data_IF_864730222322
#
_entry.id   IF_864730222322
#
_cell.length_a   1.000
_cell.length_b   1.000
_cell.length_c   1.000
_cell.angle_alpha   90.00
_cell.angle_beta   90.00
_cell.angle_gamma   90.00
#
_symmetry.space_group_name_H-M   'P 1'
#
loop_
_entity.id
_entity.type
_entity.pdbx_description
1 polymer ?
#
# COMPACT_ATOMS: atom_id res chain seq x y z
N UNK A 1 61.13 -51.81 -25.71
CA UNK A 1 60.30 -52.62 -24.53
C UNK A 1 60.49 -52.24 -22.80
N UNK A 2 59.46 -51.58 -22.30
CA UNK A 2 59.37 -51.57 -20.98
C UNK A 2 58.03 -51.62 -21.03
N UNK A 3 57.94 -52.94 -19.58
CA UNK A 3 57.23 -53.39 -18.73
C UNK A 3 56.59 -52.28 -17.42
N UNK A 4 55.37 -51.63 -17.81
CA UNK A 4 54.36 -50.95 -16.67
C UNK A 4 54.27 -51.54 -15.80
N UNK A 5 54.95 -51.97 -14.43
CA UNK A 5 54.19 -52.72 -13.29
C UNK A 5 53.30 -51.83 -12.59
N UNK A 6 52.13 -51.93 -12.48
CA UNK A 6 50.63 -51.87 -11.66
C UNK A 6 51.11 -52.37 -10.45
N UNK A 7 51.57 -51.60 -9.10
CA UNK A 7 51.33 -52.05 -7.61
C UNK A 7 49.77 -52.41 -7.32
N UNK A 8 49.36 -53.27 -7.12
CA UNK A 8 47.91 -53.95 -6.36
C UNK A 8 48.47 -53.16 -4.96
N UNK A 9 47.84 -52.14 -4.64
CA UNK A 9 47.51 -51.62 -3.08
C UNK A 9 46.99 -52.79 -1.99
N UNK A 10 47.94 -53.63 -0.97
CA UNK A 10 47.09 -54.56 -0.12
C UNK A 10 46.00 -54.16 0.38
N UNK A 11 45.30 -55.16 1.28
CA UNK A 11 44.00 -55.04 1.95
C UNK A 11 44.56 -54.32 3.44
N UNK A 12 45.77 -54.43 3.78
CA UNK A 12 46.19 -53.90 5.09
C UNK A 12 46.51 -52.45 5.21
N UNK A 13 46.64 -51.54 3.99
CA UNK A 13 46.41 -50.37 3.51
C UNK A 13 45.10 -49.48 3.37
N UNK A 14 44.58 -50.30 2.80
CA UNK A 14 43.06 -50.05 3.21
C UNK A 14 42.37 -49.66 4.14
N UNK A 15 42.53 -50.11 5.67
CA UNK A 15 41.88 -49.83 6.53
C UNK A 15 42.36 -48.74 7.28
N UNK A 16 43.66 -47.65 7.00
CA UNK A 16 44.59 -47.13 7.35
C UNK A 16 43.94 -45.80 7.12
N UNK A 17 43.21 -46.14 5.77
CA UNK A 17 42.30 -44.44 5.51
C UNK A 17 40.97 -43.98 5.32
N UNK A 18 40.22 -44.65 6.58
CA UNK A 18 39.16 -45.18 7.07
C UNK A 18 38.49 -44.18 8.07
N UNK A 19 39.95 -43.99 9.05
CA UNK A 19 39.22 -43.30 10.01
C UNK A 19 39.86 -41.57 10.57
N UNK A 20 40.01 -41.17 9.36
CA UNK A 20 39.92 -39.92 9.47
C UNK A 20 39.31 -38.97 8.65
N UNK A 21 37.94 -39.45 8.65
CA UNK A 21 36.28 -38.54 8.06
C UNK A 21 36.05 -38.15 8.95
N UNK A 22 36.21 -37.07 9.23
CA UNK A 22 35.48 -35.85 10.49
C UNK A 22 34.17 -35.10 8.69
N UNK A 23 33.12 -35.61 8.90
CA UNK A 23 32.14 -35.20 7.96
C UNK A 23 32.45 -33.96 8.05
N UNK A 24 33.02 -32.92 7.05
CA UNK A 24 33.35 -31.27 6.96
C UNK A 24 31.47 -31.19 6.50
N UNK A 25 30.91 -31.06 7.47
CA UNK A 25 29.28 -30.72 7.19
C UNK A 25 29.58 -29.33 6.84
N UNK A 26 29.90 -29.14 5.07
CA UNK A 26 29.53 -27.50 4.77
C UNK A 26 28.23 -27.06 5.32
N UNK A 27 28.27 -26.07 6.61
CA UNK A 27 27.71 -24.71 6.98
C UNK A 27 27.52 -24.11 5.39
N UNK A 28 26.89 -24.16 4.65
CA UNK A 28 26.61 -23.07 3.42
C UNK A 28 25.61 -22.63 4.32
N UNK A 29 26.41 -21.53 5.48
CA UNK A 29 26.16 -20.09 5.67
C UNK A 29 25.19 -19.20 4.53
N UNK A 30 24.27 -19.56 4.42
CA UNK A 30 23.52 -18.55 3.55
C UNK A 30 23.69 -17.44 3.99
N UNK A 31 24.37 -16.67 3.39
CA UNK A 31 24.74 -15.36 3.57
C UNK A 31 23.87 -14.63 3.77
N UNK A 32 23.23 -13.48 4.50
CA UNK A 32 22.09 -12.93 4.12
C UNK A 32 22.26 -12.02 2.81
N UNK A 33 20.95 -12.52 1.80
CA UNK A 33 21.01 -11.60 0.60
C UNK A 33 20.75 -10.11 1.12
N UNK A 34 21.92 -9.66 0.74
CA UNK A 34 22.16 -8.00 0.83
C UNK A 34 21.12 -7.34 0.67
N UNK A 35 20.54 -6.45 0.98
CA UNK A 35 19.15 -5.78 0.66
C UNK A 35 19.50 -4.90 -0.35
N UNK A 36 18.48 -4.75 -1.45
CA UNK A 36 18.64 -4.45 -2.67
C UNK A 36 18.66 -3.00 -2.62
N UNK A 37 19.46 -2.55 -3.65
CA UNK A 37 19.38 -0.68 -3.66
C UNK A 37 18.00 0.02 -3.69
N UNK A 38 17.85 1.03 -2.53
CA UNK A 38 16.89 1.46 -2.70
C UNK A 38 16.34 2.03 -4.65
N UNK A 39 15.23 1.57 -5.02
CA UNK A 39 14.59 2.15 -5.85
C UNK A 39 14.23 3.25 -5.63
N UNK A 40 15.04 4.42 -6.80
CA UNK A 40 14.79 5.54 -6.69
C UNK A 40 13.25 6.47 -7.85
N UNK A 41 12.60 6.47 -7.31
CA UNK A 41 11.30 6.63 -7.99
C UNK A 41 10.93 8.59 -7.53
N UNK A 42 11.65 9.28 -7.49
CA UNK A 42 12.04 10.34 -7.24
C UNK A 42 12.03 11.31 -8.64
N UNK A 43 11.18 11.94 -9.18
CA UNK A 43 11.53 12.16 -10.61
C UNK A 43 11.19 13.82 -10.05
N UNK A 44 12.55 14.45 -10.74
CA UNK A 44 12.56 15.66 -10.85
C UNK A 44 11.91 16.86 -9.14
N UNK A 45 12.25 15.76 -8.48
CA UNK A 45 12.21 16.43 -6.81
C UNK A 45 10.95 15.89 -6.15
N UNK A 46 9.84 15.05 -7.33
CA UNK A 46 8.61 14.43 -6.73
C UNK A 46 8.83 13.29 -6.19
N UNK A 47 8.34 12.59 -4.95
CA UNK A 47 8.53 11.52 -4.63
C UNK A 47 6.94 10.56 -5.82
N UNK A 48 7.46 9.74 -6.49
CA UNK A 48 5.83 8.74 -7.22
C UNK A 48 6.22 7.29 -6.57
N UNK A 49 5.16 6.95 -6.16
CA UNK A 49 4.77 6.01 -5.86
C UNK A 49 3.29 5.31 -6.38
N UNK A 50 2.86 4.28 -5.33
CA UNK A 50 1.40 3.62 -6.08
C UNK A 50 0.50 3.08 -4.84
N UNK A 51 -0.22 3.27 -4.70
CA UNK A 51 -1.20 2.88 -3.79
C UNK A 51 -1.11 0.97 -4.08
N UNK A 52 -1.17 0.01 -3.23
CA UNK A 52 -1.37 -0.92 -3.73
C UNK A 52 -2.86 -1.90 -4.25
N UNK A 53 -3.78 -0.94 -3.79
CA UNK A 53 -5.22 -0.80 -4.29
C UNK A 53 -5.00 -1.09 -5.83
N UNK A 54 -4.14 -0.57 -6.68
CA UNK A 54 -4.02 -0.21 -8.00
C UNK A 54 -3.60 -1.81 -8.56
N UNK A 55 -3.26 -2.66 -7.81
CA UNK A 55 -2.71 -3.86 -8.16
C UNK A 55 -3.70 -5.15 -6.98
N UNK A 56 -5.25 -4.73 -7.12
CA UNK A 56 -5.78 -5.47 -6.15
C UNK A 56 -6.35 -6.89 -6.42
N UNK A 57 -6.06 -7.16 -8.09
CA UNK A 57 -6.48 -8.44 -8.93
C UNK A 57 -5.56 -9.22 -8.69
N UNK A 58 -4.21 -8.98 -7.76
CA UNK A 58 -2.55 -9.41 -7.93
C UNK A 58 -2.83 -10.44 -6.36
N UNK A 59 -2.44 -11.26 -6.23
CA UNK A 59 -1.80 -11.57 -4.55
C UNK A 59 -0.72 -11.10 -4.05
N UNK A 60 -0.70 -10.81 -2.26
CA UNK A 60 -0.12 -9.46 -1.96
C UNK A 60 1.46 -9.63 -2.30
N UNK A 61 1.53 -11.11 -2.39
CA UNK A 61 2.78 -11.69 -2.52
C UNK A 61 3.65 -11.39 -3.59
N UNK A 62 2.95 -10.83 -5.28
CA UNK A 62 3.33 -10.59 -6.50
C UNK A 62 3.43 -9.20 -6.24
N UNK A 63 2.31 -8.40 -5.50
CA UNK A 63 2.41 -6.88 -5.68
C UNK A 63 4.18 -6.40 -5.21
N UNK A 64 4.73 -7.14 -4.58
CA UNK A 64 6.06 -6.51 -3.86
C UNK A 64 7.04 -6.39 -5.22
N UNK A 65 6.90 -7.84 -6.08
CA UNK A 65 7.63 -8.05 -7.12
C UNK A 65 7.17 -7.10 -8.09
N UNK A 66 6.23 -6.70 -8.41
CA UNK A 66 5.97 -5.86 -9.43
C UNK A 66 6.22 -4.38 -9.43
N UNK A 67 6.28 -3.98 -8.02
CA UNK A 67 6.66 -2.29 -7.81
C UNK A 67 7.86 -2.20 -8.26
N UNK A 68 9.11 -3.58 -8.08
CA UNK A 68 10.88 -3.75 -8.00
C UNK A 68 10.40 -3.56 -9.92
N UNK A 69 9.74 -4.44 -10.70
CA UNK A 69 9.75 -4.66 -11.90
C UNK A 69 9.40 -3.50 -12.71
N UNK A 70 8.25 -2.75 -12.14
CA UNK A 70 7.70 -1.16 -12.51
C UNK A 70 8.72 -0.37 -12.42
N UNK A 71 9.46 -0.33 -11.07
CA UNK A 71 10.70 0.35 -10.93
C UNK A 71 9.95 1.47 -9.92
N UNK A 72 8.84 1.43 -9.19
CA UNK A 72 8.34 2.43 -8.19
C UNK A 72 9.03 1.76 -6.79
N UNK A 73 9.77 2.82 -6.16
CA UNK A 73 10.63 3.01 -5.17
C UNK A 73 9.76 3.34 -3.71
N UNK A 74 8.12 3.77 -3.69
CA UNK A 74 7.20 4.06 -2.37
C UNK A 74 5.87 3.62 -2.65
N UNK A 75 5.47 2.89 -1.39
CA UNK A 75 4.36 2.51 -1.45
C UNK A 75 3.33 3.08 -0.47
N UNK A 76 2.39 2.71 -0.61
CA UNK A 76 0.98 2.97 -0.22
C UNK A 76 0.44 1.50 0.19
N UNK A 77 0.58 0.94 1.51
CA UNK A 77 0.46 -0.23 1.44
C UNK A 77 -1.57 -0.58 1.99
N UNK A 78 -1.70 -1.28 1.66
CA UNK A 78 -3.00 -1.77 1.83
C UNK A 78 -3.11 -3.04 3.11
N UNK A 79 -4.40 -2.50 3.83
CA UNK A 79 -3.94 -3.25 5.45
C UNK A 79 -4.36 -4.25 5.16
N UNK A 80 -5.17 -4.91 4.37
CA UNK A 80 -5.76 -5.96 3.71
C UNK A 80 -4.39 -6.72 3.09
N UNK A 81 -3.52 -6.40 2.62
CA UNK A 81 -2.48 -6.71 1.75
C UNK A 81 -1.40 -7.56 2.84
N UNK A 82 -0.81 -6.02 3.80
CA UNK A 82 0.06 -6.11 4.65
C UNK A 82 -0.36 -7.14 5.88
N UNK A 83 -1.72 -7.51 6.11
CA UNK A 83 -2.25 -8.85 7.02
C UNK A 83 -2.18 -10.22 5.90
N UNK A 84 -2.55 -10.29 4.86
CA UNK A 84 -1.83 -11.24 4.23
C UNK A 84 -0.32 -11.66 4.07
N UNK A 85 0.55 -10.56 3.68
CA UNK A 85 1.97 -10.68 3.97
C UNK A 85 1.98 -11.37 5.28
N UNK A 86 1.73 -10.96 6.08
CA UNK A 86 1.92 -11.02 7.68
C UNK A 86 1.38 -12.70 8.14
N UNK A 87 0.67 -13.35 7.43
CA UNK A 87 -0.33 -14.44 7.31
C UNK A 87 -1.49 -14.46 8.58
N UNK A 88 -2.56 -13.30 8.19
CA UNK A 88 -3.16 -13.39 8.52
C UNK A 88 -4.58 -14.42 8.16
N UNK A 89 -5.52 -14.67 8.83
CA UNK A 89 -6.40 -15.68 8.04
C UNK A 89 -7.57 -15.23 6.94
N UNK A 90 -7.46 -15.71 6.03
CA UNK A 90 -8.22 -15.30 4.95
C UNK A 90 -9.62 -14.26 5.26
N UNK A 91 -9.36 -12.95 5.44
CA UNK A 91 -10.43 -12.64 5.57
C UNK A 91 -11.65 -12.58 4.61
N UNK A 92 -12.74 -11.98 4.45
CA UNK A 92 -13.42 -11.86 3.52
C UNK A 92 -13.01 -11.63 2.28
N UNK A 93 -12.67 -12.46 1.24
CA UNK A 93 -12.15 -12.92 0.17
C UNK A 93 -12.48 -11.68 -0.82
N UNK A 94 -11.62 -10.97 -0.94
CA UNK A 94 -12.04 -9.54 -2.37
C UNK A 94 -13.10 -10.32 -3.62
N UNK A 95 -13.25 -11.40 -3.40
CA UNK A 95 -14.32 -12.21 -4.64
C UNK A 95 -15.52 -11.62 -4.02
N UNK A 96 -15.99 -10.89 -5.80
CA UNK A 96 -16.91 -10.02 -5.90
C UNK A 96 -18.13 -11.01 -6.08
N UNK A 97 -18.88 -11.20 -5.15
CA UNK A 97 -20.44 -11.31 -4.41
C UNK A 97 -20.75 -10.74 -5.44
N UNK A 98 -21.79 -10.95 -6.23
CA UNK A 98 -22.88 -10.18 -6.78
C UNK A 98 -23.75 -9.30 -6.00
N UNK A 99 -23.25 -7.86 -5.91
CA UNK A 99 -24.10 -7.16 -5.29
C UNK A 99 -25.69 -7.69 -5.72
N UNK A 100 -26.23 -7.86 -4.20
CA UNK A 100 -27.93 -8.11 -4.35
C UNK A 100 -28.12 -9.23 -3.98
N UNK A 101 -27.19 -10.31 -4.49
CA UNK A 101 -27.67 -11.59 -4.19
C UNK A 101 -27.70 -11.64 -2.22
N UNK A 102 -28.92 -12.15 -1.74
CA UNK A 102 -28.43 -12.42 0.09
C UNK A 102 -27.79 -13.86 -0.08
N UNK A 103 -27.12 -14.07 1.39
CA UNK A 103 -26.63 -15.09 1.60
C UNK A 103 -27.17 -15.75 1.58
N UNK A 104 -27.34 -17.35 1.99
CA UNK A 104 -27.80 -18.24 2.58
C UNK A 104 -27.08 -18.49 4.10
N UNK A 105 -28.21 -18.98 5.02
CA UNK A 105 -27.65 -18.92 6.49
C UNK A 105 -26.54 -19.96 6.78
N UNK A 106 -25.99 -20.94 6.21
CA UNK A 106 -24.98 -21.37 5.98
C UNK A 106 -23.44 -20.08 5.43
N UNK A 107 -23.69 -19.68 4.26
CA UNK A 107 -22.59 -18.70 4.05
C UNK A 107 -22.76 -17.47 5.07
N UNK A 108 -23.82 -17.05 5.50
CA UNK A 108 -23.55 -16.11 6.37
C UNK A 108 -22.84 -16.32 7.33
N UNK A 109 -23.27 -17.38 8.41
CA UNK A 109 -22.33 -17.81 9.25
C UNK A 109 -21.08 -18.31 9.21
N UNK A 110 -20.43 -18.64 7.82
CA UNK A 110 -18.88 -18.97 7.63
C UNK A 110 -18.10 -17.68 7.45
N UNK A 111 -19.15 -16.62 6.56
CA UNK A 111 -18.91 -15.01 7.16
C UNK A 111 -18.46 -14.36 7.67
N UNK A 112 -19.51 -14.55 8.82
CA UNK A 112 -19.69 -14.05 10.27
C UNK A 112 -18.01 -14.92 11.11
N UNK A 113 -18.20 -16.22 10.86
CA UNK A 113 -16.74 -16.87 11.26
C UNK A 113 -15.66 -16.39 10.89
N UNK A 114 -15.27 -16.24 9.30
CA UNK A 114 -14.04 -15.57 9.14
C UNK A 114 -13.82 -13.75 9.37
N UNK A 115 -15.29 -13.07 9.80
CA UNK A 115 -14.96 -11.86 10.45
C UNK A 115 -13.80 -12.27 11.46
N UNK A 116 -14.62 -12.73 12.45
CA UNK A 116 -14.52 -13.28 13.72
C UNK A 116 -13.12 -13.58 13.83
N UNK A 117 -12.66 -14.64 13.04
CA UNK A 117 -11.22 -15.21 13.13
C UNK A 117 -9.95 -13.77 12.82
N UNK A 118 -10.32 -13.47 11.57
CA UNK A 118 -10.12 -12.43 11.41
C UNK A 118 -9.83 -10.40 12.43
N UNK A 119 -10.71 -10.92 13.29
CA UNK A 119 -10.66 -9.75 14.02
C UNK A 119 -9.87 -10.32 15.56
N UNK A 120 -10.10 -11.04 15.52
CA UNK A 120 -9.05 -12.40 16.96
C UNK A 120 -7.39 -11.83 16.48
N UNK A 121 -7.13 -12.33 15.34
CA UNK A 121 -5.73 -12.18 14.66
C UNK A 121 -5.29 -10.47 14.74
N UNK A 122 -6.20 -9.76 14.26
CA UNK A 122 -5.98 -8.33 14.25
C UNK A 122 -5.82 -7.74 15.98
N UNK A 123 -6.35 -8.53 16.92
CA UNK A 123 -6.23 -8.31 18.39
C UNK A 123 -4.70 -8.89 19.12
N UNK A 124 -4.77 -9.94 18.79
CA UNK A 124 -3.49 -10.85 19.09
C UNK A 124 -2.29 -10.02 18.30
N UNK A 125 -2.46 -9.78 17.08
CA UNK A 125 -0.89 -9.41 17.06
C UNK A 125 -0.58 -7.94 17.14
N UNK A 126 0.92 -8.11 16.97
CA UNK A 126 1.73 -7.01 17.71
C UNK A 126 2.79 -6.44 16.52
N UNK A 127 4.08 -5.79 17.03
CA UNK A 127 4.82 -5.26 16.18
C UNK A 127 5.63 -6.39 15.45
N UNK A 128 5.98 -7.75 15.81
CA UNK A 128 6.65 -8.36 15.54
C UNK A 128 5.65 -9.32 14.41
N UNK A 129 4.70 -9.81 14.70
CA UNK A 129 3.87 -9.68 13.40
C UNK A 129 4.13 -8.90 12.23
N UNK A 130 4.76 -7.45 12.11
CA UNK A 130 4.68 -6.76 10.68
C UNK A 130 6.17 -6.72 10.29
N UNK A 131 6.65 -6.85 11.48
CA UNK A 131 8.37 -6.71 11.60
C UNK A 131 8.81 -7.24 10.19
N UNK A 132 8.75 -8.54 9.45
CA UNK A 132 8.83 -9.39 8.24
C UNK A 132 8.33 -9.03 7.09
N UNK A 133 7.01 -8.16 7.25
CA UNK A 133 6.38 -7.40 6.24
C UNK A 133 7.34 -5.86 5.77
N UNK A 134 7.13 -5.43 6.78
CA UNK A 134 8.44 -4.23 6.48
C UNK A 134 9.90 -4.58 6.12
N UNK A 135 10.50 -5.61 6.92
CA UNK A 135 11.67 -5.98 5.72
C UNK A 135 11.55 -6.46 4.73
N UNK A 136 10.57 -7.44 4.30
CA UNK A 136 10.38 -7.84 2.99
C UNK A 136 10.30 -6.83 1.80
N UNK A 137 9.65 -5.60 2.20
CA UNK A 137 9.25 -4.28 1.40
C UNK A 137 10.52 -3.28 1.30
N UNK A 138 11.22 -3.16 2.69
CA UNK A 138 12.45 -2.72 2.51
C UNK A 138 14.07 -3.53 1.90
N UNK A 139 13.56 -4.83 1.92
CA UNK A 139 14.83 -5.30 1.26
C UNK A 139 14.70 -5.34 -0.21
N UNK A 140 13.16 -5.23 -0.87
CA UNK A 140 13.13 -5.04 -2.11
C UNK A 140 13.60 -3.64 -2.93
N UNK A 141 14.44 -3.31 -1.84
CA UNK A 141 14.21 -1.69 -2.07
C UNK A 141 13.06 -0.69 -2.17
N UNK A 142 12.40 -0.64 -1.49
CA UNK A 142 10.76 -0.28 -1.61
C UNK A 142 10.72 0.72 -0.40
N UNK A 143 10.35 2.12 -0.62
CA UNK A 143 10.01 2.75 1.29
C UNK A 143 8.87 2.31 0.84
N UNK A 144 8.44 2.28 2.52
CA UNK A 144 6.92 2.00 2.77
C UNK A 144 6.76 3.61 3.59
N UNK A 145 5.53 4.14 2.92
CA UNK A 145 5.39 5.18 3.47
C UNK A 145 4.16 5.53 4.01
N UNK A 146 2.64 5.02 3.81
CA UNK A 146 1.77 5.09 4.06
C UNK A 146 0.50 3.77 4.04
N UNK A 147 0.17 3.59 5.36
CA UNK A 147 -0.72 2.72 4.96
C UNK A 147 -2.46 2.87 5.56
N UNK A 148 -2.32 2.12 4.56
CA UNK A 148 -4.49 2.57 3.78
C UNK A 148 -4.94 1.71 4.51
N UNK A 149 -5.48 2.09 6.04
CA UNK A 149 -6.63 1.43 6.71
C UNK A 149 -8.23 1.97 6.61
N UNK A 150 -9.09 1.28 5.84
CA UNK A 150 -10.41 1.90 5.56
C UNK A 150 -11.46 1.45 6.45
N UNK A 151 -12.06 2.35 7.20
CA UNK A 151 -12.41 2.34 8.22
C UNK A 151 -14.03 2.90 8.21
N UNK A 152 -15.03 2.36 9.30
CA UNK A 152 -16.54 2.82 8.90
C UNK A 152 -16.87 3.25 9.97
N UNK A 153 -17.51 4.34 10.65
CA UNK A 153 -18.32 4.34 11.55
C UNK A 153 -19.25 3.71 12.13
N UNK A 154 -19.81 2.77 11.63
CA UNK A 154 -20.74 1.90 12.39
C UNK A 154 -20.30 0.59 12.65
N UNK A 155 -19.38 0.14 11.99
CA UNK A 155 -18.83 -1.01 11.89
C UNK A 155 -17.63 -1.50 12.42
N UNK A 156 -16.21 -0.42 12.19
CA UNK A 156 -14.95 -0.31 13.07
C UNK A 156 -15.26 0.40 14.28
N UNK A 157 -14.70 -0.94 15.51
CA UNK A 157 -14.80 -0.79 16.62
C UNK A 157 -13.38 -0.23 17.41
N UNK A 158 -13.81 0.78 18.19
CA UNK A 158 -12.20 1.47 18.93
C UNK A 158 -11.03 0.77 19.13
N UNK A 159 -11.17 -0.49 19.41
CA UNK A 159 -10.20 -2.19 19.59
C UNK A 159 -9.41 -1.81 18.07
N UNK A 160 -10.11 -1.56 16.91
CA UNK A 160 -9.74 -2.08 15.72
C UNK A 160 -8.89 -0.61 14.84
N UNK A 161 -9.44 0.62 15.61
CA UNK A 161 -8.70 1.80 15.55
C UNK A 161 -7.52 1.75 16.08
N UNK A 162 -7.50 1.35 17.61
CA UNK A 162 -5.73 1.45 18.12
C UNK A 162 -5.12 0.40 17.09
N UNK A 163 -5.70 -1.07 16.87
CA UNK A 163 -4.52 -1.82 15.81
C UNK A 163 -4.49 -0.98 14.84
N UNK A 164 -4.68 0.30 13.88
CA UNK A 164 -4.47 0.64 12.97
C UNK A 164 -3.50 1.33 13.16
N UNK A 165 -3.53 1.89 14.32
CA UNK A 165 -2.48 2.80 14.82
C UNK A 165 -1.26 1.99 14.90
N UNK A 166 -1.14 0.87 15.63
CA UNK A 166 -0.11 -0.60 16.27
C UNK A 166 0.21 -0.76 15.06
N UNK A 167 -0.38 -1.02 13.86
CA UNK A 167 0.00 -1.54 12.91
C UNK A 167 1.04 -0.47 11.70
N UNK A 168 0.31 0.56 11.97
CA UNK A 168 1.02 1.79 11.37
C UNK A 168 2.65 1.46 11.74
N UNK A 169 2.74 1.40 13.33
CA UNK A 169 3.85 2.31 13.87
C UNK A 169 4.49 0.95 13.74
N UNK A 170 4.41 -0.49 13.94
CA UNK A 170 5.03 -1.75 13.50
C UNK A 170 5.63 -1.87 12.07
N UNK A 171 5.22 -1.15 11.33
CA UNK A 171 5.53 -1.21 9.56
C UNK A 171 6.12 0.49 9.63
N UNK A 172 6.05 1.27 10.51
CA UNK A 172 7.37 2.34 10.60
C UNK A 172 6.81 3.10 9.48
N UNK A 173 5.45 3.50 8.94
CA UNK A 173 4.56 4.28 8.21
C UNK A 173 4.89 6.17 9.00
N UNK A 174 4.41 7.18 7.64
CA UNK A 174 4.76 8.45 8.37
C UNK A 174 3.38 8.66 8.20
N UNK A 175 2.39 8.33 8.15
CA UNK A 175 0.73 8.24 7.74
C UNK A 175 -0.02 7.34 7.97
N UNK A 176 -1.08 7.32 8.32
CA UNK A 176 -2.03 6.37 7.84
C UNK A 176 -3.39 7.02 6.56
N UNK A 177 -3.83 6.43 5.72
CA UNK A 177 -4.86 7.24 4.81
C UNK A 177 -5.56 5.82 4.80
N UNK A 178 -7.13 6.98 5.09
CA UNK A 178 -8.47 5.96 5.62
C UNK A 178 -9.57 6.54 4.63
N UNK A 179 -10.04 5.76 4.05
CA UNK A 179 -11.68 5.90 3.27
C UNK A 179 -12.86 5.72 3.87
N UNK A 180 -13.58 7.15 4.96
CA UNK A 180 -14.18 6.68 5.79
C UNK A 180 -15.55 7.89 5.83
N UNK A 181 -15.96 8.59 6.28
CA UNK A 181 -17.75 9.56 6.51
C UNK A 181 -16.48 10.54 7.51
N UNK A 182 -17.16 12.10 6.96
CA UNK A 182 -16.67 12.94 7.66
C UNK A 182 -17.01 12.87 9.27
N UNK A 183 -17.85 12.12 9.57
CA UNK A 183 -18.41 11.75 11.22
C UNK A 183 -17.56 11.06 11.55
N UNK A 184 -16.84 10.53 11.62
CA UNK A 184 -15.47 9.31 11.96
C UNK A 184 -14.22 10.19 12.51
N UNK A 185 -14.11 11.52 12.06
CA UNK A 185 -13.20 12.01 12.37
C UNK A 185 -13.14 12.59 13.55
N UNK A 186 -14.05 13.10 14.38
CA UNK A 186 -14.06 13.26 15.78
C UNK A 186 -14.13 11.77 16.43
N UNK A 187 -14.11 10.75 16.16
CA UNK A 187 -13.51 9.28 16.95
C UNK A 187 -12.21 9.10 16.32
N UNK A 188 -11.38 9.65 15.34
CA UNK A 188 -9.96 9.08 15.16
C UNK A 188 -9.22 10.03 15.83
N UNK A 189 -9.66 11.30 16.33
CA UNK A 189 -9.08 12.55 16.80
C UNK A 189 -8.37 12.05 17.97
N UNK A 190 -8.62 11.63 18.93
CA UNK A 190 -8.32 11.46 20.38
C UNK A 190 -6.94 9.75 19.87
N UNK A 191 -7.34 8.96 19.15
CA UNK A 191 -6.24 8.16 18.65
C UNK A 191 -4.89 8.82 17.77
N UNK A 192 -5.42 9.60 16.59
CA UNK A 192 -4.19 10.47 16.36
C UNK A 192 -3.50 11.01 17.17
N UNK A 193 -4.15 11.98 18.25
CA UNK A 193 -3.06 12.72 18.71
C UNK A 193 -2.72 12.18 20.12
N UNK A 194 -3.16 10.84 20.59
CA UNK A 194 -2.31 10.13 21.31
C UNK A 194 -1.35 9.39 20.47
N UNK A 195 -1.14 8.72 19.27
CA UNK A 195 -0.29 8.28 19.20
C UNK A 195 0.80 9.16 17.60
N UNK A 196 -0.10 10.68 17.76
CA UNK A 196 0.97 11.53 17.18
C UNK A 196 1.08 11.09 15.48
N UNK A 197 0.14 10.41 15.26
CA UNK A 197 0.76 9.75 13.86
C UNK A 197 -0.58 10.79 12.71
N UNK A 198 -0.25 10.92 11.42
CA UNK A 198 -0.83 11.95 10.84
C UNK A 198 -1.79 10.92 10.05
N UNK A 199 -3.56 11.20 10.12
CA UNK A 199 -4.18 10.23 9.43
C UNK A 199 -5.11 11.00 7.94
N UNK A 200 -5.19 10.93 6.56
CA UNK A 200 -5.29 11.26 5.51
C UNK A 200 -6.98 10.83 5.44
N UNK A 201 -7.86 11.37 5.23
CA UNK A 201 -8.89 10.97 5.21
C UNK A 201 -9.12 11.37 3.17
N UNK A 202 -9.53 10.02 2.61
CA UNK A 202 -9.31 10.02 1.19
C UNK A 202 -11.14 10.61 0.95
N UNK A 203 -10.56 11.20 -0.61
CA UNK A 203 -11.77 12.09 -0.78
C UNK A 203 -12.55 11.42 -1.88
N UNK A 204 -14.00 11.46 -2.12
CA UNK A 204 -14.50 10.26 -3.26
C UNK A 204 -15.38 11.56 -3.92
N UNK A 205 -16.40 11.14 -4.45
CA UNK A 205 -16.97 12.28 -5.68
C UNK A 205 -18.75 12.36 -5.18
N UNK A 206 -19.25 11.36 -4.18
CA UNK A 206 -20.12 11.67 -3.78
C UNK A 206 -20.57 13.14 -2.94
N UNK A 207 -21.13 14.17 -3.40
CA UNK A 207 -21.57 15.63 -2.86
C UNK A 207 -22.41 15.51 -2.66
N UNK A 208 -23.71 14.56 -2.76
CA UNK A 208 -25.27 14.51 -2.17
C UNK A 208 -25.30 14.19 -1.10
N UNK A 209 -23.98 13.10 -0.39
CA UNK A 209 -23.98 12.56 1.00
C UNK A 209 -23.25 13.51 1.71
N UNK A 210 -24.09 14.15 3.24
CA UNK A 210 -23.06 15.12 3.78
C UNK A 210 -22.47 14.64 4.35
N UNK A 211 -22.59 13.41 4.56
CA UNK A 211 -21.30 11.97 5.73
C UNK A 211 -19.87 11.77 5.09
N UNK A 212 -19.87 12.29 3.30
CA UNK A 212 -19.04 11.71 2.20
C UNK A 212 -17.48 12.98 2.31
N UNK A 213 -16.61 12.09 2.32
CA UNK A 213 -15.75 13.38 2.01
C UNK A 213 -15.45 13.45 0.53
N UNK A 214 -16.07 14.60 0.58
CA UNK A 214 -16.23 15.24 -1.28
C UNK A 214 -16.06 16.45 -1.59
N UNK A 215 -15.96 17.40 -0.84
CA UNK A 215 -15.81 18.43 -0.90
C UNK A 215 -15.08 19.43 -0.23
N UNK A 216 -14.38 20.50 -0.77
CA UNK A 216 -13.44 21.49 0.42
C UNK A 216 -14.03 21.48 1.60
N UNK A 217 -15.36 21.92 2.33
CA UNK A 217 -15.90 22.18 3.47
C UNK A 217 -16.01 20.71 4.06
N UNK A 218 -15.63 19.34 3.44
CA UNK A 218 -15.84 18.50 4.23
C UNK A 218 -14.45 18.21 4.58
N UNK A 219 -12.93 18.07 4.04
CA UNK A 219 -12.19 18.11 4.51
C UNK A 219 -11.32 19.30 5.32
N UNK A 220 -12.36 20.31 5.54
CA UNK A 220 -11.40 21.52 6.61
C UNK A 220 -12.34 20.82 7.85
N UNK A 221 -13.77 20.51 7.56
CA UNK A 221 -14.54 20.06 8.99
C UNK A 221 -13.44 18.30 9.87
N UNK A 222 -12.70 17.88 8.63
CA UNK A 222 -12.30 16.84 9.34
C UNK A 222 -10.90 17.41 10.14
N UNK A 223 -10.13 18.04 9.22
CA UNK A 223 -9.33 18.65 9.79
C UNK A 223 -8.77 20.00 10.81
N UNK A 224 -10.25 20.80 11.32
CA UNK A 224 -10.20 21.22 12.46
C UNK A 224 -10.66 19.86 13.66
N UNK A 225 -10.71 18.90 13.28
CA UNK A 225 -10.80 17.93 14.48
C UNK A 225 -9.88 17.30 15.51
N UNK A 226 -8.41 17.51 14.53
CA UNK A 226 -7.60 17.56 15.25
C UNK A 226 -6.48 17.88 14.00
N UNK A 227 -5.19 18.52 14.71
CA UNK A 227 -3.82 18.88 14.08
C UNK A 227 -3.44 17.62 13.31
N UNK A 228 -3.45 16.40 13.61
CA UNK A 228 -3.31 15.47 12.91
C UNK A 228 -3.95 14.92 11.66
N UNK A 229 -5.10 15.09 11.82
CA UNK A 229 -6.14 14.98 10.48
C UNK A 229 -6.17 15.51 9.34
N UNK A 230 -5.58 15.25 8.35
CA UNK A 230 -5.56 15.72 7.09
C UNK A 230 -6.39 15.00 6.03
N UNK A 231 -5.61 15.54 4.59
CA UNK A 231 -6.04 15.05 3.67
C UNK A 231 -5.29 13.79 2.67
N UNK A 232 -5.85 12.40 2.22
CA UNK A 232 -6.04 12.26 1.10
C UNK A 232 -6.00 12.49 0.19
N UNK A 233 -5.36 13.42 -0.63
CA UNK A 233 -6.64 13.96 -1.92
C UNK A 233 -6.62 13.39 -2.95
N UNK A 234 -7.79 12.45 -3.39
CA UNK A 234 -7.56 12.07 -5.49
C UNK A 234 -8.16 13.23 -5.70
N UNK A 235 -7.22 13.46 -6.80
CA UNK A 235 -7.34 14.10 -7.80
C UNK A 235 -8.41 13.88 -8.56
N UNK A 236 -8.68 12.49 -9.63
CA UNK A 236 -9.65 12.88 -9.76
C UNK A 236 -11.41 12.49 -9.35
N UNK A 237 -11.54 12.15 -7.99
CA UNK A 237 -12.43 11.83 -7.57
C UNK A 237 -12.61 13.56 -7.22
N UNK A 238 -11.90 14.68 -6.83
CA UNK A 238 -12.35 15.94 -6.33
C UNK A 238 -12.08 16.57 -7.77
N UNK A 239 -11.93 15.56 -8.55
CA UNK A 239 -12.39 16.84 -9.88
C UNK A 239 -13.81 15.97 -10.61
N UNK A 240 -13.95 14.83 -10.54
CA UNK A 240 -15.00 14.08 -10.77
C UNK A 240 -16.32 14.86 -9.86
N UNK A 241 -16.34 15.37 -8.86
CA UNK A 241 -16.84 16.02 -7.60
C UNK A 241 -17.11 17.52 -8.34
N UNK A 242 -16.50 17.71 -9.03
CA UNK A 242 -16.55 19.32 -9.59
C UNK A 242 -15.52 20.60 -9.24
N UNK A 243 -14.80 19.72 -8.24
CA UNK A 243 -14.07 20.70 -7.83
C UNK A 243 -12.48 21.00 -8.16
N UNK A 244 -11.54 21.93 -8.40
CA UNK A 244 -10.42 22.73 -8.89
C UNK A 244 -9.52 21.88 -7.53
N UNK A 245 -8.58 21.25 -7.67
CA UNK A 245 -7.20 20.55 -7.15
C UNK A 245 -6.57 21.57 -6.19
N UNK A 246 -6.63 22.49 -7.36
CA UNK A 246 -4.92 23.41 -7.37
C UNK A 246 -5.43 24.41 -6.81
N UNK A 247 -6.00 24.90 -6.27
CA UNK A 247 -6.42 25.92 -4.78
C UNK A 247 -6.67 24.98 -3.78
N UNK A 248 -7.20 24.13 -3.72
CA UNK A 248 -7.27 23.59 -2.42
C UNK A 248 -5.64 22.77 -1.57
N UNK A 249 -4.76 22.37 -2.99
CA UNK A 249 -3.64 22.23 -2.70
C UNK A 249 -2.54 23.37 -2.31
N UNK A 250 -2.50 24.89 -2.66
CA UNK A 250 -2.32 26.08 -2.06
C UNK A 250 -2.61 26.21 -1.01
N UNK A 251 -3.51 26.34 -0.56
CA UNK A 251 -4.45 26.24 0.90
C UNK A 251 -3.69 25.31 1.90
N UNK A 252 -3.75 24.44 1.71
CA UNK A 252 -4.05 22.52 2.39
C UNK A 252 -2.57 22.47 2.29
N UNK A 253 -1.78 22.25 1.43
CA UNK A 253 -0.76 21.65 1.20
C UNK A 253 0.09 20.69 2.85
N UNK A 254 0.17 21.48 3.29
CA UNK A 254 0.99 21.21 5.39
C UNK A 254 -0.41 19.88 5.81
N UNK A 255 -1.40 19.91 5.36
CA UNK A 255 -2.33 19.14 5.94
C UNK A 255 -2.96 17.89 5.20
N UNK A 256 -1.67 17.65 3.58
CA UNK A 256 -2.52 16.51 2.65
C UNK A 256 -1.49 15.92 3.29
N UNK A 257 -1.69 14.45 3.56
CA UNK A 257 -0.50 13.35 3.66
C UNK A 257 0.01 12.60 2.65
N UNK A 258 -0.41 12.24 1.54
CA UNK A 258 -0.77 11.78 -0.08
C UNK A 258 -1.17 12.15 -0.66
N UNK A 259 -1.21 12.41 -2.00
CA UNK A 259 -1.76 12.59 -3.26
C UNK A 259 -2.11 11.26 -3.65
N UNK A 260 -3.70 10.99 -4.19
CA UNK A 260 -3.73 9.89 -5.56
C UNK A 260 -3.78 10.69 -6.74
N UNK A 261 -3.23 10.33 -7.60
CA UNK A 261 -3.17 10.31 -8.91
C UNK A 261 -4.00 9.64 -9.82
N UNK A 262 -5.74 9.86 -9.84
CA UNK A 262 -6.20 9.41 -10.32
C UNK A 262 -6.46 10.05 -11.82
N UNK A 263 -6.89 9.59 -12.84
CA UNK A 263 -7.36 10.36 -13.92
C UNK A 263 -8.91 10.15 -13.89
N UNK A 264 -10.00 10.96 -13.81
CA UNK A 264 -11.77 10.85 -13.85
C UNK A 264 -12.13 11.95 -14.85
N UNK A 265 -13.13 11.89 -15.45
CA UNK A 265 -14.02 12.38 -15.99
C UNK A 265 -15.06 13.27 -15.17
N UNK A 266 -14.96 15.04 -15.31
CA UNK A 266 -16.25 15.36 -14.22
C UNK A 266 -17.57 14.77 -14.92
N UNK A 267 -18.18 14.94 -13.38
CA UNK A 267 -19.51 14.50 -13.59
C UNK A 267 -20.31 14.97 -15.08
N UNK A 268 -20.17 16.04 -14.87
CA UNK A 268 -20.97 16.97 -16.35
C UNK A 268 -20.30 16.76 -17.62
N UNK A 269 -19.48 15.61 -17.38
CA UNK A 269 -19.07 14.98 -18.64
C UNK A 269 -19.20 13.60 -18.57
N UNK A 270 -20.00 13.03 -18.26
CA UNK A 270 -20.46 11.51 -17.90
C UNK A 270 -19.50 10.97 -16.62
N UNK A 271 -18.40 11.34 -16.21
CA UNK A 271 -18.09 11.14 -14.87
C UNK A 271 -17.31 9.70 -15.24
N UNK A 272 -16.74 8.79 -13.94
CA UNK A 272 -16.02 7.69 -14.41
C UNK A 272 -14.65 7.48 -14.49
N UNK A 273 -13.71 6.55 -14.37
CA UNK A 273 -12.52 6.39 -14.35
C UNK A 273 -11.77 6.09 -16.09
N UNK A 274 -10.56 7.15 -16.18
CA UNK A 274 -9.62 7.09 -17.47
C UNK A 274 -8.54 6.33 -17.02
N UNK A 275 -8.33 6.17 -18.85
CA UNK A 275 -6.53 6.10 -18.62
C UNK A 275 -5.62 7.61 -18.24
N UNK A 276 -4.69 7.70 -17.84
CA UNK A 276 -4.01 9.14 -17.50
C UNK A 276 -4.04 10.29 -18.70
N UNK A 277 -4.31 10.94 -18.39
CA UNK A 277 -4.24 11.74 -19.82
C UNK A 277 -5.92 11.83 -20.83
N UNK A 278 -6.66 11.06 -20.15
CA UNK A 278 -8.40 11.16 -21.42
C UNK A 278 -9.34 11.43 -20.54
N UNK A 279 -8.70 12.06 -18.78
CA UNK A 279 -9.94 12.34 -18.55
C UNK A 279 -9.66 13.90 -18.02
N UNK A 280 -10.39 14.63 -17.07
CA UNK A 280 -10.33 15.77 -17.01
C UNK A 280 -9.55 16.37 -15.56
N UNK A 281 -9.14 15.28 -15.11
CA UNK A 281 -8.07 15.55 -14.22
C UNK A 281 -6.88 16.56 -14.01
N UNK A 282 -6.40 17.53 -13.63
CA UNK A 282 -5.49 18.33 -14.10
C UNK A 282 -3.79 17.74 -13.28
N UNK A 283 -3.52 16.55 -13.74
CA UNK A 283 -2.62 15.91 -13.27
C UNK A 283 -1.15 16.52 -13.80
N UNK A 284 -1.15 16.95 -15.04
CA UNK A 284 -0.47 17.64 -15.45
C UNK A 284 0.33 19.15 -14.54
N UNK A 285 -0.73 19.81 -13.95
CA UNK A 285 -1.08 21.10 -13.41
C UNK A 285 -0.40 20.68 -11.83
N UNK A 286 -1.11 19.72 -11.29
CA UNK A 286 -0.89 19.27 -9.72
C UNK A 286 0.59 18.60 -9.77
N UNK A 287 1.14 17.72 -10.99
CA UNK A 287 2.62 17.40 -10.68
C UNK A 287 3.47 18.40 -10.38
N UNK A 288 3.22 19.34 -11.91
CA UNK A 288 3.50 20.87 -11.42
C UNK A 288 3.80 21.91 -10.44
N UNK A 289 2.86 21.69 -9.93
CA UNK A 289 2.26 22.50 -8.36
C UNK A 289 3.42 21.93 -7.29
N UNK A 290 3.65 20.29 -7.52
CA UNK A 290 4.56 20.10 -6.01
C UNK A 290 5.73 20.28 -6.90
N UNK A 291 6.14 19.99 -7.83
CA UNK A 291 7.30 20.18 -8.15
C UNK A 291 7.92 21.65 -7.69
N UNK A 292 7.64 22.62 -8.22
CA UNK A 292 7.73 24.38 -8.42
C UNK A 292 7.78 24.47 -6.83
N UNK A 293 6.60 23.85 -5.80
CA UNK A 293 7.02 24.34 -4.67
C UNK A 293 7.33 23.58 -3.39
N UNK A 294 8.37 22.22 -4.20
CA UNK A 294 9.28 20.95 -3.69
C UNK A 294 8.61 20.86 -2.31
N UNK A 295 7.44 20.36 -2.70
CA UNK A 295 6.58 20.37 -1.82
C UNK A 295 6.88 18.49 -1.17
N UNK A 296 7.16 18.02 -0.09
CA UNK A 296 7.48 16.78 0.33
C UNK A 296 6.03 16.15 0.85
N UNK A 297 5.02 15.91 -0.54
CA UNK A 297 3.99 14.87 -0.44
C UNK A 297 4.27 13.63 -1.48
N UNK A 298 4.10 12.64 -0.54
CA UNK A 298 4.07 11.67 -1.28
C UNK A 298 2.95 11.37 -3.18
N UNK A 299 3.35 11.49 -3.96
CA UNK A 299 2.34 11.06 -5.20
C UNK A 299 1.86 9.74 -5.75
N UNK A 300 1.12 9.08 -5.49
CA UNK A 300 0.93 7.68 -5.45
C UNK A 300 -0.31 7.69 -6.49
N UNK A 301 -0.18 6.54 -7.35
CA UNK A 301 -0.87 6.42 -8.84
C UNK A 301 -1.99 5.45 -8.14
N UNK A 302 -2.95 5.67 -8.42
CA UNK A 302 -4.41 4.63 -8.31
C UNK A 302 -5.04 4.31 -9.44
N UNK A 303 -4.90 3.10 -10.14
CA UNK A 303 -5.32 2.59 -11.14
C UNK A 303 -6.68 2.05 -10.88
N UNK A 304 -7.78 2.43 -11.43
CA UNK A 304 -8.95 1.43 -11.30
C UNK A 304 -9.72 1.91 -12.39
N UNK A 305 -9.59 1.78 -13.68
CA UNK A 305 -10.17 1.74 -15.31
C UNK A 305 -9.39 0.47 -15.40
N UNK A 306 -10.15 -0.40 -15.94
CA UNK A 306 -10.41 -1.69 -17.04
C UNK A 306 -8.62 -1.81 -17.33
N UNK A 307 -8.11 -2.92 -16.77
CA UNK A 307 -6.62 -3.70 -17.56
C UNK A 307 -5.34 -4.47 -16.48
N UNK A 308 -5.14 -4.38 -17.27
CA UNK A 308 -3.63 -5.46 -16.18
C UNK A 308 -3.25 -4.65 -15.44
N UNK A 309 -2.79 -4.63 -14.25
CA UNK A 309 -2.01 -3.73 -13.48
C UNK A 309 -0.33 -3.52 -13.84
N UNK A 310 -0.32 -4.55 -14.33
CA UNK A 310 1.06 -5.06 -14.56
C UNK A 310 1.62 -4.25 -16.46
N UNK A 311 0.29 -3.93 -17.00
CA UNK A 311 0.54 -3.27 -18.23
C UNK A 311 0.14 -1.84 -18.14
N UNK A 312 -0.99 -1.28 -17.11
CA UNK A 312 -1.86 0.52 -16.78
C UNK A 312 -0.80 1.06 -16.01
N UNK A 313 -0.53 0.56 -14.57
CA UNK A 313 0.38 0.99 -14.36
C UNK A 313 1.75 1.73 -14.66
N UNK A 314 2.58 1.02 -15.13
CA UNK A 314 3.74 1.54 -16.31
C UNK A 314 3.26 2.89 -17.08
N UNK A 315 2.01 2.37 -18.11
CA UNK A 315 1.61 3.96 -18.63
C UNK A 315 1.82 4.97 -17.76
N UNK A 316 0.63 4.92 -16.72
CA UNK A 316 0.65 5.91 -15.80
C UNK A 316 1.46 6.28 -14.81
N UNK A 317 3.05 5.72 -14.44
CA UNK A 317 4.41 5.95 -14.38
C UNK A 317 4.54 6.64 -15.37
N UNK A 318 4.83 6.50 -16.84
CA UNK A 318 5.25 7.39 -18.12
C UNK A 318 4.84 8.18 -18.47
N UNK A 319 3.50 8.71 -18.20
CA UNK A 319 2.50 10.08 -17.83
C UNK A 319 3.12 10.72 -17.18
N UNK A 320 3.64 10.68 -15.87
CA UNK A 320 3.99 10.78 -14.65
C UNK A 320 5.59 11.86 -15.12
N UNK A 321 6.43 11.03 -15.70
CA UNK A 321 7.52 10.96 -16.23
C UNK A 321 7.34 12.12 -17.08
N UNK A 322 6.51 11.98 -18.23
CA UNK A 322 6.38 12.89 -19.14
C UNK A 322 5.97 14.31 -18.69
N UNK A 323 5.27 14.74 -17.64
CA UNK A 323 4.66 15.69 -16.64
C UNK A 323 5.45 16.47 -16.28
N UNK A 324 6.56 15.76 -15.43
CA UNK A 324 7.73 16.39 -14.95
C UNK A 324 8.90 16.23 -15.64
N UNK A 325 8.98 15.91 -16.39
CA UNK A 325 10.27 16.37 -17.29
C UNK A 325 9.85 18.19 -17.97
#
# INVERSE_FOLDING_TARGET
MNKTSQSILSRREFTKLTLAGVPASVLLSRAPAAAAAKINSRINGVQIGAITYSFRSMPAEDIVKAYVDIGLGEMELMSNHAEQLAGAPAGRGGGGGRRGTPLTPEQQAERDAAIKALRDWRMAATEATFAPVRKKIGDAGIELKILCYNMNVKTTEDAEIEYAFRMAKALAVDAISTSTQVSMAKRLAPFADKHKMRVGFHGHANTTNPDEVATPESFETVMAASKYLGANLDVGHYTEAGYDPIPFLQKHHERVTNLHLKDMKKASNGGGYTPFGQGDAPLKDVLKLVQKNKWNIPVNIEFEYQGDPKVEVPKCLAFVKEALA
#
